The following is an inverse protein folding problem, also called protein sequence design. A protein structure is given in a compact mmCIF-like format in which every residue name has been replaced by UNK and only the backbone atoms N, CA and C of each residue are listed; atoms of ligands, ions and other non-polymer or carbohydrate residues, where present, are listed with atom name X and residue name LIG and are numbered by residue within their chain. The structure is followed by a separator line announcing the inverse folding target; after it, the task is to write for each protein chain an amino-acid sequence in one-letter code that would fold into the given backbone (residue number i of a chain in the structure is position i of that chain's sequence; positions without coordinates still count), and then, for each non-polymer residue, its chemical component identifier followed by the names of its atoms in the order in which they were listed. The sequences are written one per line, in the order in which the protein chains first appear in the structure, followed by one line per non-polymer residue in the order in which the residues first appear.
data_IF_044016903890
#
_entry.id   IF_044016903890
#
_cell.length_a   1.000
_cell.length_b   1.000
_cell.length_c   1.000
_cell.angle_alpha   90.00
_cell.angle_beta   90.00
_cell.angle_gamma   90.00
#
_symmetry.space_group_name_H-M   'P 1'
#
loop_
_entity.id
_entity.type
_entity.pdbx_description
1 polymer ?
#
# COMPACT_ATOMS: atom_id res chain seq x y z
N UNK A 1 11.80 -1.21 20.18
CA UNK A 1 10.93 -1.93 20.51
C UNK A 1 9.27 -1.52 19.37
N UNK A 2 8.82 -2.40 18.77
CA UNK A 2 7.94 -2.42 18.14
C UNK A 2 7.11 -1.64 17.24
N UNK A 3 8.16 -0.44 16.83
CA UNK A 3 7.17 1.15 16.02
C UNK A 3 6.48 0.42 14.68
N UNK A 4 7.02 -0.46 14.17
CA UNK A 4 5.97 -1.13 12.93
C UNK A 4 5.23 -1.51 12.87
N UNK A 5 4.39 -2.23 13.91
CA UNK A 5 3.06 -3.13 14.01
C UNK A 5 2.46 -1.88 14.66
N UNK A 6 2.78 -0.66 15.17
CA UNK A 6 1.45 0.05 16.16
C UNK A 6 1.16 0.69 14.83
N UNK A 7 2.05 1.26 14.24
CA UNK A 7 1.26 1.83 12.63
C UNK A 7 0.26 1.20 11.60
N UNK A 8 0.73 -0.51 11.61
CA UNK A 8 -0.32 -0.60 10.57
C UNK A 8 -1.79 -1.17 11.10
N UNK A 9 -2.11 -1.02 12.20
CA UNK A 9 -3.48 -0.97 12.91
C UNK A 9 -4.14 0.52 12.35
N UNK A 10 -3.38 1.52 12.77
CA UNK A 10 -3.52 3.24 12.13
C UNK A 10 -4.04 3.03 11.22
N UNK A 11 -2.93 2.37 9.99
CA UNK A 11 -3.20 2.33 8.55
C UNK A 11 -4.24 1.33 8.28
N UNK A 12 -4.99 0.68 8.87
CA UNK A 12 -6.25 -0.47 8.73
C UNK A 12 -7.19 0.47 9.20
N UNK A 13 -7.40 1.05 10.54
CA UNK A 13 -8.23 2.48 10.36
C UNK A 13 -8.52 3.70 9.66
N UNK A 14 -7.58 3.97 9.26
CA UNK A 14 -7.56 5.06 8.18
C UNK A 14 -8.46 4.40 6.37
N UNK A 15 -7.73 3.24 5.94
CA UNK A 15 -7.93 2.50 5.54
C UNK A 15 -9.95 2.25 5.35
N UNK A 16 -10.24 1.89 6.17
CA UNK A 16 -11.70 1.63 6.88
C UNK A 16 -12.57 3.12 6.27
N UNK A 17 -11.59 4.32 7.02
CA UNK A 17 -12.36 5.51 6.45
C UNK A 17 -12.51 5.84 5.23
N UNK A 18 -11.01 5.76 4.57
CA UNK A 18 -11.34 5.51 2.73
C UNK A 18 -12.30 4.67 1.97
N UNK A 19 -12.55 3.75 2.84
CA UNK A 19 -13.60 2.94 2.02
C UNK A 19 -14.94 3.44 2.11
N UNK A 20 -15.34 4.23 3.14
CA UNK A 20 -16.48 4.77 3.28
C UNK A 20 -16.65 6.01 2.07
N UNK A 21 -15.36 6.76 2.43
CA UNK A 21 -15.29 8.34 1.36
C UNK A 21 -15.53 7.90 -0.32
N UNK A 22 -14.56 6.83 -0.79
CA UNK A 22 -14.34 6.66 -1.66
C UNK A 22 -15.79 6.21 -2.85
N UNK A 23 -16.84 5.40 -1.86
CA UNK A 23 -18.01 5.00 -2.03
C UNK A 23 -19.22 6.31 -1.85
N UNK A 24 -19.17 6.91 -1.60
CA UNK A 24 -20.04 8.27 -1.23
C UNK A 24 -19.94 8.94 -2.50
N UNK A 25 -21.17 9.04 -3.06
CA UNK A 25 -21.01 9.36 -4.24
C UNK A 25 -21.27 10.86 -4.82
N UNK A 26 -21.24 11.71 -3.95
CA UNK A 26 -20.94 13.27 -3.96
C UNK A 26 -19.05 13.63 -4.23
N UNK A 27 -18.24 12.31 -3.70
CA UNK A 27 -16.87 12.51 -3.46
C UNK A 27 -16.05 11.93 -4.41
N UNK A 28 -16.54 10.54 -5.13
CA UNK A 28 -16.52 9.25 -5.49
C UNK A 28 -15.16 9.69 -7.01
N UNK A 29 -13.96 10.54 -6.49
CA UNK A 29 -13.03 10.37 -7.67
C UNK A 29 -12.23 9.09 -8.32
N UNK A 30 -12.30 8.27 -9.31
CA UNK A 30 -11.82 7.07 -9.01
C UNK A 30 -10.48 6.65 -8.98
N UNK A 31 -9.75 8.32 -9.17
CA UNK A 31 -8.48 7.90 -8.76
C UNK A 31 -7.87 7.57 -6.98
N UNK A 32 -9.01 7.92 -6.21
CA UNK A 32 -9.16 7.99 -4.47
C UNK A 32 -9.52 6.29 -4.65
N UNK A 33 -9.98 5.89 -5.02
CA UNK A 33 -11.00 4.10 -5.35
C UNK A 33 -9.51 3.68 -5.60
N UNK A 34 -8.43 3.79 -6.45
CA UNK A 34 -7.89 2.41 -6.97
C UNK A 34 -6.39 3.15 -6.29
N UNK A 35 -6.09 4.29 -5.68
CA UNK A 35 -5.04 4.52 -4.14
C UNK A 35 -5.60 3.81 -3.15
N UNK A 36 -6.91 3.72 -2.98
CA UNK A 36 -7.29 3.01 -1.75
C UNK A 36 -7.30 1.30 -2.11
N UNK A 37 -7.53 0.57 -2.83
CA UNK A 37 -6.93 -0.59 -3.58
C UNK A 37 -5.47 -0.49 -3.45
N UNK A 38 -4.49 0.05 -4.00
CA UNK A 38 -3.58 0.01 -3.83
C UNK A 38 -2.66 -0.29 -2.47
N UNK A 39 -3.36 1.00 -1.63
CA UNK A 39 -2.70 1.00 -0.19
C UNK A 39 -3.34 -0.30 0.68
N UNK A 40 -4.40 -1.10 0.32
CA UNK A 40 -4.70 -2.28 0.97
C UNK A 40 -3.79 -3.26 0.73
N UNK A 41 -3.56 -3.22 -0.53
CA UNK A 41 -2.04 -4.55 -1.09
C UNK A 41 -1.03 -4.27 0.00
N UNK A 42 -0.67 -2.90 -0.25
CA UNK A 42 0.50 -2.65 0.63
C UNK A 42 0.69 -2.80 2.04
N UNK A 43 -0.93 -3.16 2.53
CA UNK A 43 -1.11 -3.66 4.12
C UNK A 43 -1.25 -4.44 4.37
N UNK A 44 -1.55 -5.39 3.28
CA UNK A 44 -1.87 -6.98 3.38
C UNK A 44 0.06 -7.54 3.09
N UNK A 45 0.83 -6.93 2.05
CA UNK A 45 2.39 -7.51 2.04
C UNK A 45 2.62 -7.47 3.31
N UNK A 46 2.67 -6.18 3.73
CA UNK A 46 3.38 -6.20 5.22
C UNK A 46 2.84 -6.51 6.19
N UNK A 47 2.06 -6.55 6.26
CA UNK A 47 1.53 -7.54 7.89
C UNK A 47 1.52 -8.88 7.19
N UNK A 48 1.91 -9.50 5.99
CA UNK A 48 1.91 -11.24 5.87
C UNK A 48 0.78 -11.88 4.60
N UNK A 49 0.34 -11.12 4.33
CA UNK A 49 -0.31 -11.38 3.34
C UNK A 49 -0.69 -11.32 1.92
N UNK A 50 1.43 -11.54 1.73
CA UNK A 50 1.66 -11.07 0.41
C UNK A 50 0.98 -10.91 -0.89
N UNK A 51 1.11 -12.61 -1.04
CA UNK A 51 0.32 -13.10 -2.40
C UNK A 51 -1.18 -12.61 -2.94
N UNK A 52 -1.86 -11.86 -1.75
CA UNK A 52 -3.35 -11.24 -1.96
C UNK A 52 -2.64 -9.77 -2.30
N UNK A 53 -1.96 -9.26 -1.53
CA UNK A 53 -1.52 -7.33 -1.52
C UNK A 53 -0.85 -7.53 -2.64
N UNK A 54 -0.13 -8.61 -3.30
CA UNK A 54 0.36 -8.08 -4.49
C UNK A 54 -0.50 -7.92 -5.56
N UNK A 55 -1.45 -9.11 -5.36
CA UNK A 55 -2.61 -9.31 -6.78
C UNK A 55 -3.68 -7.58 -6.75
N UNK A 56 -3.75 -7.06 -5.22
CA UNK A 56 -4.48 -5.80 -5.18
C UNK A 56 -3.44 -5.24 -5.91
N UNK A 57 -2.21 -4.69 -5.62
CA UNK A 57 -1.28 -3.57 -5.82
C UNK A 57 -1.23 -3.16 -7.43
N UNK A 58 -1.39 -5.10 -8.14
CA UNK A 58 -0.92 -5.08 -9.54
C UNK A 58 -2.38 -4.77 -10.18
N UNK A 59 -3.21 -5.15 -9.82
CA UNK A 59 -4.91 -4.89 -9.99
C UNK A 59 -5.05 -2.84 -9.94
N UNK A 60 -4.74 -2.16 -9.12
CA UNK A 60 -4.50 -0.71 -9.05
C UNK A 60 -2.99 -0.02 -10.04
N UNK A 61 -2.03 -0.89 -9.84
CA UNK A 61 -1.74 -0.41 -11.09
C UNK A 61 -2.15 -0.93 -12.63
N UNK A 62 -2.76 -1.83 -13.01
CA UNK A 62 -3.52 -1.99 -14.27
C UNK A 62 -4.53 -0.94 -14.31
N UNK A 63 -5.49 -0.28 -13.39
CA UNK A 63 -6.29 0.32 -13.26
C UNK A 63 -5.98 2.08 -13.71
N UNK A 64 -4.70 1.98 -13.15
CA UNK A 64 -3.97 3.59 -13.16
C UNK A 64 -3.84 3.70 -14.71
N UNK A 65 -3.02 2.53 -15.30
CA UNK A 65 -2.30 2.74 -16.77
C UNK A 65 -3.49 3.13 -17.65
N UNK A 66 -4.97 1.76 -17.47
CA UNK A 66 -6.11 2.03 -18.44
C UNK A 66 -7.03 3.38 -18.39
N UNK A 67 -6.89 3.74 -17.15
CA UNK A 67 -7.47 5.00 -17.19
C UNK A 67 -6.69 6.46 -17.55
N UNK A 68 -5.27 6.03 -18.07
CA UNK A 68 -4.45 7.06 -17.89
C UNK A 68 -4.03 8.52 -17.55
N UNK A 69 -4.34 7.82 -15.67
CA UNK A 69 -4.27 9.14 -14.94
C UNK A 69 -2.37 9.29 -14.78
N UNK A 70 -2.22 10.44 -14.85
CA UNK A 70 -0.94 11.32 -14.45
C UNK A 70 -0.80 10.93 -12.80
N UNK A 71 0.55 10.30 -12.68
CA UNK A 71 0.95 10.20 -11.22
C UNK A 71 1.32 8.55 -10.78
N UNK A 72 1.02 7.51 -11.65
CA UNK A 72 1.34 6.22 -11.41
C UNK A 72 2.46 5.77 -11.61
N UNK A 73 3.37 6.08 -12.74
CA UNK A 73 5.08 5.09 -13.27
C UNK A 73 5.62 5.66 -12.15
N UNK A 74 5.90 7.18 -12.00
CA UNK A 74 6.81 8.15 -10.70
C UNK A 74 6.42 7.63 -9.71
N UNK A 75 5.46 7.12 -8.94
CA UNK A 75 4.98 7.63 -7.61
C UNK A 75 4.81 5.77 -7.24
N UNK A 76 3.50 5.29 -7.48
CA UNK A 76 2.95 3.86 -6.61
C UNK A 76 4.39 2.78 -7.10
N UNK A 77 4.62 2.50 -8.55
CA UNK A 77 5.16 1.64 -9.30
C UNK A 77 7.27 1.60 -8.08
N UNK A 78 7.60 2.75 -7.79
CA UNK A 78 8.42 3.02 -7.07
C UNK A 78 8.46 2.30 -5.72
N UNK A 79 7.14 2.58 -5.39
CA UNK A 79 6.43 2.13 -3.72
C UNK A 79 6.65 0.22 -3.63
N UNK A 80 5.68 0.01 -4.72
CA UNK A 80 5.91 -1.01 -4.90
C UNK A 80 7.07 -2.21 -5.05
N UNK A 81 8.12 -1.80 -5.94
CA UNK A 81 9.28 -2.63 -5.99
C UNK A 81 9.81 -2.44 -4.90
N UNK A 82 9.99 -0.97 -3.85
CA UNK A 82 10.50 -1.41 -2.95
C UNK A 82 9.74 -2.48 -1.59
N UNK A 83 8.33 -1.95 -2.13
CA UNK A 83 7.26 -3.18 -0.62
C UNK A 83 7.87 -4.64 -1.05
N UNK A 84 8.06 -4.98 -2.48
CA UNK A 84 8.81 -6.32 -2.68
C UNK A 84 9.94 -6.79 -2.43
N UNK A 85 10.45 -5.83 -2.12
CA UNK A 85 12.28 -6.14 -1.97
C UNK A 85 12.06 -6.04 -0.41
N UNK A 86 11.03 -5.30 0.40
CA UNK A 86 10.89 -5.81 2.03
C UNK A 86 10.55 -7.46 1.93
N UNK A 87 11.31 -8.55 2.64
CA UNK A 87 10.60 -9.65 2.97
C UNK A 87 10.47 -9.03 4.41
N UNK A 88 9.63 -9.12 5.27
CA UNK A 88 9.29 -8.96 6.51
C UNK A 88 9.61 -9.98 7.24
N UNK A 89 10.42 -11.54 6.35
CA UNK A 89 10.69 -12.42 7.03
C UNK A 89 12.59 -12.53 6.97
N UNK A 90 13.20 -11.38 6.39
CA UNK A 90 14.43 -11.30 6.18
C UNK A 90 15.10 -10.27 7.23
N UNK A 91 15.29 -10.79 8.64
CA UNK A 91 15.54 -10.24 9.63
C UNK A 91 17.06 -9.39 9.50
N UNK A 92 17.92 -9.10 8.52
CA UNK A 92 19.06 -8.58 8.43
C UNK A 92 19.03 -7.18 7.91
N UNK A 93 17.65 -7.03 7.48
CA UNK A 93 17.25 -5.84 7.11
C UNK A 93 16.38 -4.91 8.06
N UNK A 94 15.69 -5.69 9.23
CA UNK A 94 15.40 -4.65 10.64
C UNK A 94 16.75 -4.05 11.23
N UNK A 95 17.76 -4.90 11.44
CA UNK A 95 19.06 -3.97 12.38
C UNK A 95 19.42 -3.31 11.57
N UNK A 96 19.77 -2.96 9.91
CA UNK A 96 20.27 -1.58 9.54
C UNK A 96 19.62 -0.10 9.57
N UNK A 97 18.44 -0.16 9.77
CA UNK A 97 17.47 0.97 10.54
C UNK A 97 17.56 0.91 11.72
N UNK A 98 17.71 0.38 12.53
CA UNK A 98 18.11 0.40 14.34
C UNK A 98 19.43 0.97 14.62
N UNK A 99 20.11 1.25 13.47
CA UNK A 99 21.94 1.19 13.99
C UNK A 99 22.33 2.58 13.28
N UNK A 100 21.38 3.22 12.59
CA UNK A 100 21.39 4.54 12.32
C UNK A 100 20.47 5.83 12.44
N UNK A 101 20.16 5.90 13.98
CA UNK A 101 19.88 6.61 14.71
C UNK A 101 21.37 7.83 15.15
#
# INVERSE_FOLDING_TARGET
MLTGKQHYAEASEVLKIMDQLVHDKDSSDVRYAVQNLFMHGWLDIVTGAKEKGKQQCENALSVYRILNVSGDDDLLRPIYEHILKYDPSDLKHMMIMMTLG
#
